data_IF_548759405115
#
_entry.id   IF_548759405115
#
_cell.length_a   1.000
_cell.length_b   1.000
_cell.length_c   1.000
_cell.angle_alpha   90.00
_cell.angle_beta   90.00
_cell.angle_gamma   90.00
#
_symmetry.space_group_name_H-M   'P 1'
#
loop_
_entity.id
_entity.type
_entity.pdbx_description
1 polymer ?
#
# COMPACT_ATOMS: atom_id res chain seq x y z
N UNK A 1 39.43 31.10 5.97
CA UNK A 1 38.18 30.75 4.52
C UNK A 1 38.02 29.41 4.45
N UNK A 2 36.91 28.98 4.91
CA UNK A 2 35.73 27.77 5.04
C UNK A 2 34.89 27.62 3.41
N UNK A 3 35.64 26.43 2.89
CA UNK A 3 35.10 25.86 1.19
C UNK A 3 33.59 26.06 2.11
N UNK A 4 32.66 26.46 0.82
CA UNK A 4 31.45 26.19 0.81
C UNK A 4 31.23 24.91 0.53
N UNK A 5 30.51 24.30 1.44
CA UNK A 5 30.24 22.77 0.85
C UNK A 5 29.20 22.95 -0.14
N UNK A 6 29.53 21.65 -1.12
CA UNK A 6 29.17 21.81 -2.66
C UNK A 6 27.89 21.05 -1.73
N UNK A 7 26.31 21.52 -2.68
CA UNK A 7 24.83 21.01 -3.30
C UNK A 7 25.05 19.55 -3.18
N UNK A 8 26.07 19.31 -3.78
CA UNK A 8 26.15 17.24 -4.05
C UNK A 8 25.98 16.61 -2.77
N UNK A 9 26.70 17.11 -1.62
CA UNK A 9 26.98 16.60 -0.86
C UNK A 9 25.96 16.32 0.16
N UNK A 10 24.68 16.99 0.43
CA UNK A 10 23.88 17.24 0.94
C UNK A 10 23.02 16.45 0.77
N UNK A 11 22.79 16.39 -1.03
CA UNK A 11 21.61 15.02 -1.07
C UNK A 11 22.07 13.74 -0.92
N UNK A 12 23.63 13.50 -1.24
CA UNK A 12 24.42 12.39 -0.63
C UNK A 12 23.62 11.95 0.74
N UNK A 13 24.18 12.76 1.76
CA UNK A 13 23.80 12.26 3.55
C UNK A 13 22.04 12.38 3.64
N UNK A 14 21.31 13.32 3.30
CA UNK A 14 20.16 12.83 3.48
C UNK A 14 19.48 11.76 2.73
N UNK A 15 19.76 11.24 1.83
CA UNK A 15 19.55 9.96 1.46
C UNK A 15 20.70 8.10 2.15
N UNK A 16 21.85 8.71 2.44
CA UNK A 16 22.27 7.78 3.04
C UNK A 16 21.47 7.47 4.72
N UNK A 17 21.14 8.29 5.29
CA UNK A 17 20.44 8.67 6.65
C UNK A 17 18.91 7.88 6.54
N UNK A 18 18.13 7.75 5.22
CA UNK A 18 17.35 7.46 4.30
C UNK A 18 17.33 5.73 4.62
N UNK A 19 18.26 5.72 3.83
CA UNK A 19 18.30 3.85 3.41
C UNK A 19 19.03 3.57 5.19
N UNK A 20 19.85 3.75 5.40
CA UNK A 20 20.24 3.86 6.96
C UNK A 20 18.99 3.28 8.02
N UNK A 21 17.95 4.53 8.01
CA UNK A 21 16.49 4.10 8.43
C UNK A 21 15.81 3.00 8.16
N UNK A 22 16.08 2.62 6.58
CA UNK A 22 15.06 1.69 6.13
C UNK A 22 15.50 0.22 6.61
N UNK A 23 16.87 -0.03 6.50
CA UNK A 23 17.44 -1.04 6.68
C UNK A 23 17.45 -1.14 8.51
N UNK A 24 17.62 -0.37 9.46
CA UNK A 24 16.83 -0.36 11.24
C UNK A 24 15.36 -0.91 10.94
N UNK A 25 14.85 -0.23 9.89
CA UNK A 25 12.98 -0.36 10.31
C UNK A 25 12.48 -2.06 10.36
N UNK A 26 13.70 -2.25 8.71
CA UNK A 26 13.61 -4.22 8.41
C UNK A 26 13.61 -4.58 9.23
N UNK A 27 15.24 -4.94 10.02
CA UNK A 27 15.60 -5.71 10.75
C UNK A 27 14.89 -5.69 12.19
N UNK A 28 14.35 -4.13 12.79
CA UNK A 28 14.04 -4.41 14.29
C UNK A 28 12.55 -3.28 14.07
N UNK A 29 11.97 -2.87 13.29
CA UNK A 29 10.88 -2.14 13.54
C UNK A 29 10.89 -0.78 14.10
N UNK A 30 10.22 -0.23 14.10
CA UNK A 30 10.13 1.15 14.39
C UNK A 30 10.49 1.38 16.22
N UNK A 31 10.27 0.05 16.80
CA UNK A 31 10.20 0.54 18.51
C UNK A 31 11.35 0.35 18.50
N UNK A 32 12.28 -0.48 17.70
CA UNK A 32 14.13 -0.26 18.10
C UNK A 32 14.84 1.19 17.66
N UNK A 33 14.28 2.29 16.82
CA UNK A 33 14.32 3.10 16.18
C UNK A 33 15.33 3.94 17.01
N UNK A 34 16.51 4.49 16.44
CA UNK A 34 17.29 5.60 17.07
C UNK A 34 18.07 6.33 16.53
N UNK A 35 17.92 7.67 16.15
CA UNK A 35 18.82 8.58 15.60
C UNK A 35 20.65 8.29 15.82
N UNK A 36 21.11 8.29 16.82
CA UNK A 36 22.07 7.84 17.27
C UNK A 36 22.75 6.52 16.25
N UNK A 37 21.74 5.31 15.97
CA UNK A 37 21.96 3.79 15.80
C UNK A 37 22.13 4.24 13.82
N UNK A 38 21.36 5.18 13.33
CA UNK A 38 21.43 5.97 11.65
C UNK A 38 22.20 6.44 11.66
N UNK A 39 22.62 7.37 12.69
CA UNK A 39 24.07 7.81 12.23
C UNK A 39 24.71 7.36 12.04
N UNK A 40 25.17 6.37 13.05
CA UNK A 40 26.56 5.22 12.87
C UNK A 40 26.46 4.36 11.99
N UNK A 41 25.27 3.95 11.45
CA UNK A 41 25.16 2.60 10.47
C UNK A 41 25.34 3.86 9.14
N UNK A 42 24.66 5.40 8.97
CA UNK A 42 25.21 5.64 7.88
C UNK A 42 26.69 6.54 7.67
N UNK A 43 27.88 5.83 8.44
CA UNK A 43 28.99 6.59 9.23
C UNK A 43 29.38 8.15 8.75
N UNK A 44 27.75 8.65 9.31
CA UNK A 44 28.28 10.27 9.74
C UNK A 44 27.60 11.00 11.36
N UNK A 45 28.47 12.18 11.64
CA UNK A 45 28.24 12.75 12.69
C UNK A 45 26.52 12.51 13.34
N UNK A 46 26.70 12.18 15.02
CA UNK A 46 25.45 11.88 15.67
C UNK A 46 24.68 12.75 15.80
N UNK A 47 24.90 14.18 15.15
CA UNK A 47 24.36 15.43 15.21
C UNK A 47 23.84 15.40 14.23
N UNK A 48 23.94 14.99 12.74
CA UNK A 48 23.59 14.77 11.22
C UNK A 48 22.14 14.15 10.97
N UNK A 49 21.49 13.36 11.39
CA UNK A 49 20.26 12.98 11.63
C UNK A 49 19.60 13.93 12.43
N UNK A 50 19.75 14.88 13.27
CA UNK A 50 18.61 15.64 13.71
C UNK A 50 18.99 17.14 13.17
N UNK A 51 20.48 17.47 12.66
CA UNK A 51 20.33 18.83 11.67
C UNK A 51 19.41 18.83 10.08
N UNK A 52 19.42 17.35 9.66
CA UNK A 52 18.68 17.15 8.21
C UNK A 52 16.86 17.23 8.51
N UNK A 53 16.72 16.62 9.70
CA UNK A 53 14.89 15.94 9.92
C UNK A 53 14.57 16.39 11.52
N UNK A 54 15.34 17.72 12.34
CA UNK A 54 14.63 17.63 13.32
C UNK A 54 14.89 16.81 14.56
N UNK A 55 14.07 15.69 14.19
CA UNK A 55 14.41 14.40 15.37
C UNK A 55 13.54 13.50 14.87
N UNK A 56 13.68 12.87 15.68
CA UNK A 56 13.32 11.07 15.42
C UNK A 56 11.92 11.21 14.51
N UNK A 57 10.79 11.49 14.54
CA UNK A 57 9.50 10.94 14.12
C UNK A 57 9.54 12.29 12.76
N UNK A 58 10.18 13.30 12.78
CA UNK A 58 11.24 13.96 11.30
C UNK A 58 11.46 12.90 10.20
N UNK A 59 12.57 12.37 10.73
CA UNK A 59 13.12 11.39 9.54
C UNK A 59 12.11 10.02 9.58
N UNK A 60 11.32 9.67 10.31
CA UNK A 60 10.14 8.47 10.23
C UNK A 60 9.36 9.16 9.25
N UNK A 61 8.45 10.48 9.30
CA UNK A 61 7.84 10.52 8.44
C UNK A 61 8.32 11.26 7.26
N UNK A 62 9.79 11.63 6.85
CA UNK A 62 10.17 11.32 5.74
C UNK A 62 10.31 10.12 5.35
N UNK A 63 10.89 9.38 5.42
CA UNK A 63 10.67 7.69 5.36
C UNK A 63 9.24 7.21 4.56
N UNK A 64 8.35 8.05 5.47
CA UNK A 64 6.84 7.21 5.10
C UNK A 64 6.30 8.09 3.93
N UNK A 65 6.80 9.38 3.56
CA UNK A 65 6.39 9.91 2.80
C UNK A 65 6.66 9.71 1.61
N UNK A 66 8.58 9.23 1.15
CA UNK A 66 9.19 8.24 0.09
C UNK A 66 8.63 6.81 -0.10
N UNK A 67 7.52 6.51 1.25
CA UNK A 67 6.85 5.27 1.40
C UNK A 67 5.69 5.41 -0.05
N UNK A 68 5.22 6.34 0.42
CA UNK A 68 3.52 6.40 -0.21
C UNK A 68 3.63 6.67 -1.42
N UNK A 69 4.70 7.81 -2.26
CA UNK A 69 5.15 8.36 -3.72
C UNK A 69 6.01 6.63 -3.72
N UNK A 70 6.58 5.66 -3.45
CA UNK A 70 6.66 4.63 -4.14
C UNK A 70 5.43 4.10 -4.75
N UNK A 71 4.98 3.89 -3.41
CA UNK A 71 3.60 2.92 -3.72
C UNK A 71 2.80 3.45 -4.75
N UNK A 72 2.74 4.73 -4.65
CA UNK A 72 1.85 5.80 -5.70
C UNK A 72 2.31 5.46 -7.52
N UNK A 73 3.58 5.39 -7.31
CA UNK A 73 4.36 4.71 -8.74
C UNK A 73 4.51 3.48 -9.18
N UNK A 74 4.32 2.54 -8.48
CA UNK A 74 4.00 0.84 -8.25
C UNK A 74 2.42 0.84 -8.54
N UNK A 75 1.91 1.63 -7.86
CA UNK A 75 0.07 1.43 -8.41
C UNK A 75 -0.01 1.82 -9.39
N UNK A 76 0.29 3.27 -10.05
CA UNK A 76 0.33 3.47 -11.65
C UNK A 76 0.91 2.47 -12.73
N UNK A 77 2.41 2.06 -12.28
CA UNK A 77 2.60 1.15 -13.48
C UNK A 77 2.36 0.01 -13.24
N UNK A 78 1.25 -0.45 -12.23
CA UNK A 78 0.17 -1.26 -11.90
C UNK A 78 -0.80 -1.41 -12.84
N UNK A 79 -1.48 -0.48 -12.78
CA UNK A 79 -2.74 -0.29 -13.85
C UNK A 79 -2.76 0.28 -15.32
N UNK A 80 -1.20 0.79 -15.69
CA UNK A 80 -0.71 0.58 -16.79
C UNK A 80 -0.44 -0.32 -17.79
N UNK A 81 -0.43 -1.46 -16.76
CA UNK A 81 -0.24 -2.95 -17.07
C UNK A 81 -1.46 -3.19 -17.84
N UNK A 82 -2.86 -3.23 -17.00
CA UNK A 82 -4.21 -3.67 -16.86
C UNK A 82 -4.98 -2.84 -18.02
N UNK A 83 -4.62 -1.67 -18.31
CA UNK A 83 -5.21 -0.69 -18.46
C UNK A 83 -6.25 -1.17 -19.49
N UNK A 84 -5.87 -2.01 -20.20
CA UNK A 84 -6.89 -2.49 -21.64
C UNK A 84 -8.62 -3.35 -21.10
N UNK A 85 -8.57 -3.52 -19.78
CA UNK A 85 -9.74 -3.96 -19.05
C UNK A 85 -9.71 -3.60 -17.57
N UNK A 86 -10.48 -2.96 -17.28
CA UNK A 86 -10.41 -2.03 -15.97
C UNK A 86 -10.56 -3.23 -14.55
N UNK A 87 -10.88 -4.05 -14.91
CA UNK A 87 -10.84 -5.33 -13.81
C UNK A 87 -9.32 -5.78 -13.99
N UNK A 88 -8.91 -5.91 -15.24
CA UNK A 88 -7.57 -6.18 -15.27
C UNK A 88 -6.19 -5.34 -14.67
N UNK A 89 -6.83 -4.02 -14.53
CA UNK A 89 -6.14 -3.07 -14.31
C UNK A 89 -6.26 -3.14 -12.43
N UNK A 90 -7.21 -3.05 -12.15
CA UNK A 90 -7.65 -2.93 -10.21
C UNK A 90 -6.54 -4.67 -9.84
N UNK A 91 -6.75 -5.22 -10.99
CA UNK A 91 -5.71 -7.19 -10.28
C UNK A 91 -4.55 -6.48 -10.32
N UNK A 92 -3.38 -5.89 -11.50
CA UNK A 92 -2.22 -5.32 -11.61
C UNK A 92 -1.70 -4.84 -10.24
N UNK A 93 -2.91 -3.56 -10.00
CA UNK A 93 -2.74 -2.88 -9.30
C UNK A 93 -2.59 -3.52 -7.65
N UNK A 94 -3.38 -4.27 -7.22
CA UNK A 94 -3.16 -5.38 -6.11
C UNK A 94 -2.12 -6.02 -5.95
N UNK A 95 -1.25 -6.69 -7.24
CA UNK A 95 -0.05 -7.42 -7.11
C UNK A 95 0.64 -6.30 -6.56
N UNK A 96 0.89 -5.31 -7.85
CA UNK A 96 1.95 -4.24 -7.55
C UNK A 96 1.93 -3.57 -5.72
N UNK A 97 1.02 -3.38 -5.27
CA UNK A 97 0.94 -2.90 -3.72
C UNK A 97 1.28 -4.32 -3.02
N UNK A 98 1.14 -5.61 -3.06
CA UNK A 98 1.99 -6.46 -2.34
C UNK A 98 2.97 -6.42 -2.51
N UNK A 99 3.86 -6.83 -3.81
CA UNK A 99 4.91 -6.85 -4.61
C UNK A 99 5.88 -5.08 -3.90
N UNK A 100 5.39 -4.30 -3.59
CA UNK A 100 5.69 -2.60 -3.02
C UNK A 100 5.60 -3.32 -1.42
N UNK A 101 4.72 -4.09 -0.72
CA UNK A 101 5.20 -4.15 0.31
C UNK A 101 6.28 -5.37 0.63
N UNK A 102 6.47 -6.23 0.23
CA UNK A 102 7.10 -7.37 -0.05
C UNK A 102 8.83 -6.72 0.10
N UNK A 103 8.91 -5.93 -1.08
CA UNK A 103 10.18 -5.12 -1.52
C UNK A 103 10.36 -4.45 -0.34
N UNK A 104 9.90 -3.29 0.50
CA UNK A 104 9.96 -2.23 1.33
C UNK A 104 9.20 -2.46 2.84
N UNK A 105 9.45 -3.48 3.20
CA UNK A 105 8.64 -4.16 4.90
C UNK A 105 8.72 -3.70 5.94
N UNK A 106 9.97 -2.87 6.28
CA UNK A 106 9.95 -1.67 7.30
C UNK A 106 9.86 -0.43 7.02
N UNK A 107 9.39 0.26 5.84
CA UNK A 107 9.02 1.38 5.29
C UNK A 107 7.23 1.14 4.83
N UNK A 108 6.95 -0.19 4.26
CA UNK A 108 5.68 -0.38 4.62
C UNK A 108 4.66 -0.09 5.95
N UNK A 109 5.61 -0.84 7.04
CA UNK A 109 4.91 -1.13 8.23
C UNK A 109 4.64 0.18 8.96
N UNK A 110 5.57 0.93 8.65
CA UNK A 110 5.81 2.47 8.98
C UNK A 110 5.12 3.31 8.34
N UNK A 111 4.87 3.47 7.14
CA UNK A 111 3.65 4.56 6.98
C UNK A 111 2.15 4.36 7.29
N UNK A 112 1.86 3.26 7.79
CA UNK A 112 0.49 2.70 7.84
C UNK A 112 0.26 3.05 9.97
N UNK A 113 1.36 3.61 10.53
CA UNK A 113 1.65 3.95 12.31
C UNK A 113 1.81 5.40 12.10
N UNK A 114 0.19 5.77 12.80
CA UNK A 114 -0.23 6.77 12.79
C UNK A 114 0.76 7.91 14.11
N UNK A 115 1.27 7.10 15.27
CA UNK A 115 1.31 7.61 16.62
C UNK A 115 3.06 7.79 16.65
N UNK A 116 3.82 7.91 15.58
CA UNK A 116 5.17 7.82 15.52
C UNK A 116 5.36 8.71 14.37
N UNK A 117 4.82 9.22 13.32
CA UNK A 117 5.08 10.38 12.55
C UNK A 117 4.36 11.78 12.88
N UNK A 118 5.20 12.89 12.39
CA UNK A 118 4.52 14.01 12.45
C UNK A 118 2.95 14.37 11.55
N UNK A 119 2.22 15.11 11.73
CA UNK A 119 0.93 15.32 11.17
C UNK A 119 1.83 16.10 10.56
N UNK A 120 2.24 15.90 9.14
CA UNK A 120 2.62 16.34 7.73
C UNK A 120 1.90 16.76 6.56
N UNK A 121 1.00 17.40 5.98
CA UNK A 121 0.33 17.93 5.13
C UNK A 121 1.37 16.95 4.01
N UNK A 122 2.30 17.14 3.86
CA UNK A 122 2.77 16.51 2.39
C UNK A 122 2.79 15.01 2.44
N UNK A 123 3.23 14.27 3.70
CA UNK A 123 2.46 13.17 3.98
C UNK A 123 1.42 12.91 3.85
N UNK A 124 0.05 13.03 4.48
CA UNK A 124 -1.14 13.34 4.26
C UNK A 124 -1.48 13.54 2.55
N UNK A 125 -0.99 14.45 1.81
CA UNK A 125 -0.93 14.08 0.27
C UNK A 125 -0.87 12.89 -0.48
N UNK A 126 0.72 12.94 -0.22
CA UNK A 126 1.33 11.03 -0.93
C UNK A 126 0.25 10.04 -0.17
N UNK A 127 0.04 10.28 0.99
CA UNK A 127 -1.26 9.51 1.16
C UNK A 127 -2.28 9.02 0.30
N UNK A 128 -3.08 10.44 0.18
CA UNK A 128 -4.05 10.58 -0.23
C UNK A 128 -4.00 9.78 -1.92
N UNK A 129 -3.31 10.74 -2.67
CA UNK A 129 -2.37 10.25 -3.97
C UNK A 129 -2.20 8.42 -3.97
N UNK A 130 -1.90 8.32 -3.42
CA UNK A 130 -1.88 6.88 -3.47
C UNK A 130 -3.15 6.00 -3.32
N UNK A 131 -4.10 6.41 -2.58
CA UNK A 131 -5.38 6.08 -2.61
C UNK A 131 -6.41 6.19 -3.71
N UNK A 132 -6.15 7.73 -4.09
CA UNK A 132 -6.58 7.91 -5.41
C UNK A 132 -6.50 7.09 -6.57
N UNK A 133 -5.19 6.68 -6.85
CA UNK A 133 -5.41 5.29 -7.49
C UNK A 133 -5.81 4.16 -7.93
N UNK A 134 -6.59 3.68 -6.50
CA UNK A 134 -7.25 2.60 -6.18
C UNK A 134 -8.92 3.08 -6.59
N UNK A 135 -9.05 4.27 -5.92
CA UNK A 135 -10.39 4.95 -5.90
C UNK A 135 -10.82 4.93 -7.71
N UNK A 136 -9.60 5.65 -8.48
CA UNK A 136 -9.80 6.21 -9.50
C UNK A 136 -10.11 4.76 -10.77
N UNK A 137 -9.30 3.40 -10.34
CA UNK A 137 -9.31 2.10 -11.11
C UNK A 137 -10.88 1.55 -11.08
N UNK A 138 -11.62 1.52 -9.45
CA UNK A 138 -12.67 0.92 -9.41
C UNK A 138 -13.83 1.89 -10.15
N UNK A 139 -13.69 3.43 -9.99
CA UNK A 139 -14.99 4.36 -10.37
C UNK A 139 -14.63 4.19 -12.09
N UNK A 140 -13.37 3.44 -12.49
CA UNK A 140 -13.63 2.88 -14.43
C UNK A 140 -14.09 1.75 -14.12
N UNK A 141 -14.28 0.80 -13.25
CA UNK A 141 -14.62 -0.59 -13.14
C UNK A 141 -16.21 -0.57 -12.89
N UNK A 142 -16.38 0.39 -12.27
CA UNK A 142 -18.03 0.94 -12.40
C UNK A 142 -18.31 1.51 -13.76
N UNK A 143 -17.67 2.03 -14.71
CA UNK A 143 -18.17 2.53 -15.65
C UNK A 143 -18.14 3.98 -15.33
N UNK A 144 -17.71 4.63 -14.69
CA UNK A 144 -17.60 5.79 -14.39
C UNK A 144 -16.51 6.49 -14.71
N UNK A 145 -16.75 7.62 -15.75
CA UNK A 145 -15.37 8.26 -16.29
C UNK A 145 -14.79 9.48 -14.95
N UNK A 146 -15.20 9.69 -14.10
CA UNK A 146 -15.31 11.56 -13.77
C UNK A 146 -14.97 11.12 -11.83
N UNK A 147 -14.26 12.45 -11.30
CA UNK A 147 -13.98 12.89 -10.23
C UNK A 147 -15.26 13.18 -9.67
N UNK A 148 -16.67 12.64 -9.61
CA UNK A 148 -17.68 12.70 -8.81
C UNK A 148 -17.45 11.96 -7.20
N UNK A 149 -18.43 12.02 -6.41
CA UNK A 149 -18.56 11.67 -4.93
C UNK A 149 -18.63 9.74 -5.69
N UNK A 150 -18.14 8.96 -4.72
CA UNK A 150 -18.42 7.50 -4.94
C UNK A 150 -19.23 7.29 -4.60
N UNK A 151 -20.56 6.48 -5.12
CA UNK A 151 -21.06 5.88 -4.12
C UNK A 151 -20.97 4.97 -3.23
N UNK A 152 -21.66 4.24 -2.68
CA UNK A 152 -21.69 3.51 -1.40
C UNK A 152 -21.21 2.01 -1.99
N UNK A 153 -21.49 1.40 -3.16
CA UNK A 153 -21.02 0.48 -3.81
C UNK A 153 -19.55 0.35 -4.47
N UNK A 154 -19.18 1.72 -4.79
CA UNK A 154 -17.51 1.89 -4.86
C UNK A 154 -16.91 2.58 -4.06
N UNK A 155 -17.45 2.44 -2.41
CA UNK A 155 -16.37 2.58 -1.36
C UNK A 155 -16.56 1.16 -0.84
N UNK A 156 -17.37 0.32 -0.63
CA UNK A 156 -17.50 -1.08 -0.32
C UNK A 156 -16.30 -1.42 -1.54
N UNK A 157 -16.07 -1.68 -2.48
CA UNK A 157 -15.31 -1.62 -3.57
C UNK A 157 -13.77 -1.65 -3.41
N UNK A 158 -13.78 -0.37 -2.81
CA UNK A 158 -12.46 0.13 -2.22
C UNK A 158 -12.16 -0.25 -1.36
N UNK A 159 -12.98 -0.06 0.09
CA UNK A 159 -12.67 -0.75 1.52
C UNK A 159 -12.25 -2.13 1.16
N UNK A 160 -12.88 -3.12 0.60
CA UNK A 160 -12.69 -4.71 0.13
C UNK A 160 -11.47 -5.14 -0.58
N UNK A 161 -11.17 -3.95 -1.13
CA UNK A 161 -9.96 -4.16 -2.16
C UNK A 161 -8.64 -4.04 -1.80
N UNK A 162 -8.63 -2.53 -0.96
CA UNK A 162 -8.01 -1.91 -0.12
C UNK A 162 -7.53 -3.53 1.47
N UNK A 163 -8.74 -3.19 2.04
CA UNK A 163 -8.21 -4.59 3.18
C UNK A 163 -7.92 -5.80 2.83
N UNK A 164 -7.99 -6.22 0.98
CA UNK A 164 -7.65 -7.30 0.87
C UNK A 164 -6.08 -7.18 0.81
N UNK A 165 -5.40 -6.64 0.37
CA UNK A 165 -4.03 -6.44 -0.28
C UNK A 165 -3.32 -6.15 0.95
N UNK A 166 -3.99 -4.87 2.12
CA UNK A 166 -2.82 -4.92 2.99
C UNK A 166 -3.02 -6.16 4.17
N UNK A 167 -3.93 -6.36 4.17
CA UNK A 167 -4.17 -7.48 5.08
C UNK A 167 -3.08 -8.80 4.67
N UNK A 168 -3.37 -9.04 2.98
CA UNK A 168 -2.47 -10.19 2.62
C UNK A 168 -1.07 -9.87 2.65
N UNK A 169 -0.33 -8.53 2.57
CA UNK A 169 0.74 -8.10 2.62
C UNK A 169 1.52 -8.01 3.86
N UNK A 170 0.05 -7.42 4.76
CA UNK A 170 0.85 -7.69 6.04
C UNK A 170 1.15 -9.06 6.61
N UNK A 171 0.24 -10.03 6.26
CA UNK A 171 0.76 -11.63 6.58
C UNK A 171 1.72 -11.71 6.27
N UNK A 172 2.04 -11.75 4.65
CA UNK A 172 3.55 -12.05 4.03
C UNK A 172 4.90 -11.64 5.10
N UNK A 173 4.62 -10.03 4.71
CA UNK A 173 5.64 -9.67 5.61
C UNK A 173 6.07 -10.46 7.34
N UNK A 174 4.87 -10.63 8.00
CA UNK A 174 4.68 -11.38 9.39
C UNK A 174 5.33 -12.79 9.10
N UNK A 175 5.96 -13.05 8.20
CA UNK A 175 5.79 -14.54 7.56
C UNK A 175 4.56 -15.78 8.15
N UNK A 176 3.59 -15.14 8.31
CA UNK A 176 2.49 -16.11 8.52
C UNK A 176 2.21 -17.13 7.01
N UNK A 177 2.82 -16.87 6.33
CA UNK A 177 2.47 -17.61 4.88
C UNK A 177 3.60 -18.45 4.87
N UNK A 178 4.71 -18.47 5.60
CA UNK A 178 5.69 -19.24 5.46
C UNK A 178 5.59 -20.94 4.97
N UNK A 179 4.86 -21.37 6.83
CA UNK A 179 4.76 -22.96 6.59
C UNK A 179 3.38 -23.38 5.01
N UNK A 180 2.89 -22.15 4.86
CA UNK A 180 1.81 -22.75 3.22
C UNK A 180 3.03 -22.80 2.31
N UNK A 181 3.81 -21.83 1.99
CA UNK A 181 5.01 -21.52 0.98
C UNK A 181 5.93 -22.67 0.94
N UNK A 182 6.27 -23.68 1.84
CA UNK A 182 6.86 -24.69 1.96
C UNK A 182 8.61 -24.33 1.21
N UNK A 183 8.99 -25.12 0.36
CA UNK A 183 10.24 -25.10 -0.49
C UNK A 183 10.09 -24.26 -1.36
N UNK A 184 8.84 -24.29 -1.83
CA UNK A 184 9.61 -23.16 -2.57
C UNK A 184 9.10 -21.64 -2.70
N UNK A 185 9.33 -21.29 -1.33
CA UNK A 185 9.67 -19.99 -0.84
C UNK A 185 8.44 -18.85 -0.84
N UNK A 186 8.47 -18.03 -0.20
CA UNK A 186 7.91 -16.93 -0.11
C UNK A 186 7.15 -16.28 -1.72
N UNK A 187 7.92 -15.75 -2.19
CA UNK A 187 7.60 -15.13 -3.39
C UNK A 187 7.12 -15.71 -4.49
N UNK A 188 7.79 -17.56 -4.67
CA UNK A 188 6.65 -18.49 -5.82
C UNK A 188 5.27 -18.24 -4.94
N UNK A 189 4.81 -18.41 -3.40
CA UNK A 189 3.57 -18.51 -3.36
C UNK A 189 2.68 -17.97 -3.40
N UNK A 190 3.17 -16.14 -3.29
CA UNK A 190 2.43 -14.86 -3.55
C UNK A 190 2.07 -15.33 -4.88
N UNK A 191 2.84 -15.40 -5.99
CA UNK A 191 2.29 -15.32 -7.38
C UNK A 191 1.22 -16.13 -7.75
N UNK A 192 1.44 -17.46 -6.95
CA UNK A 192 0.43 -18.44 -7.13
C UNK A 192 -0.84 -17.99 -6.66
N UNK A 193 -1.03 -17.70 -5.59
CA UNK A 193 -2.09 -17.37 -4.86
C UNK A 193 -2.71 -16.12 -4.56
N UNK A 194 -1.88 -15.06 -4.73
CA UNK A 194 -2.70 -13.44 -4.79
C UNK A 194 -3.34 -13.30 -6.35
N UNK A 195 -2.67 -13.95 -7.23
CA UNK A 195 -3.88 -13.39 -8.48
C UNK A 195 -5.26 -14.23 -8.53
N UNK A 196 -5.07 -15.28 -8.31
CA UNK A 196 -6.75 -16.34 -8.11
C UNK A 196 -7.41 -15.03 -7.29
N UNK A 197 -6.84 -14.83 -5.82
CA UNK A 197 -7.28 -14.46 -5.77
C UNK A 197 -7.90 -12.86 -5.84
N UNK A 198 -7.55 -12.35 -6.24
CA UNK A 198 -8.03 -11.24 -6.60
C UNK A 198 -8.76 -11.05 -7.81
N UNK A 199 -8.75 -12.07 -8.66
CA UNK A 199 -9.32 -12.51 -9.72
C UNK A 199 -10.70 -12.88 -9.00
N UNK A 200 -11.04 -13.98 -8.62
CA UNK A 200 -12.37 -14.15 -7.14
C UNK A 200 -12.82 -13.58 -6.47
N UNK A 201 -12.37 -12.12 -6.09
CA UNK A 201 -12.76 -11.06 -5.61
C UNK A 201 -13.06 -10.38 -6.11
N UNK A 202 -12.37 -9.43 -7.26
CA UNK A 202 -13.03 -8.62 -8.38
C UNK A 202 -14.41 -9.51 -9.17
N UNK A 203 -14.56 -10.56 -9.83
CA UNK A 203 -15.52 -11.39 -10.68
C UNK A 203 -16.89 -11.64 -9.70
N UNK A 204 -16.26 -12.17 -8.19
CA UNK A 204 -17.12 -13.20 -7.17
C UNK A 204 -17.92 -12.28 -6.88
N UNK A 205 -17.98 -10.40 -6.18
CA UNK A 205 -18.90 -9.50 -5.48
C UNK A 205 -18.07 -8.47 -5.55
N UNK A 206 -17.07 -8.50 -5.42
CA UNK A 206 -16.80 -6.64 -4.96
C UNK A 206 -17.22 -5.66 -6.06
N UNK A 207 -17.38 -5.88 -7.20
CA UNK A 207 -17.50 -5.29 -8.37
C UNK A 207 -19.01 -5.43 -8.89
N UNK A 208 -19.15 -6.47 -8.21
CA UNK A 208 -20.96 -7.02 -8.51
C UNK A 208 -21.96 -6.61 -7.56
N UNK A 209 -22.50 -5.74 -8.07
CA UNK A 209 -23.77 -4.69 -7.43
C UNK A 209 -24.63 -6.08 -6.53
N UNK A 210 -25.17 -5.63 -5.15
CA UNK A 210 -26.10 -6.45 -4.37
C UNK A 210 -26.82 -7.55 -5.90
N UNK A 211 -26.77 -9.28 -5.44
CA UNK A 211 -27.75 -10.08 -6.53
C UNK A 211 -28.82 -9.54 -6.26
N UNK A 212 -29.09 -9.66 -7.59
CA UNK A 212 -30.89 -8.92 -7.86
C UNK A 212 -31.61 -9.49 -6.75
N UNK A 213 -32.00 -9.31 -5.74
CA UNK A 213 -33.63 -9.90 -4.96
C UNK A 213 -34.16 -10.59 -5.87
N UNK A 214 -33.76 -12.45 -5.13
CA UNK A 214 -34.95 -13.30 -6.32
C UNK A 214 -36.17 -12.54 -5.95
N UNK A 215 -37.34 -12.09 -6.57
CA UNK A 215 -38.42 -11.77 -6.27
C UNK A 215 -38.71 -13.14 -6.10
N UNK A 216 -40.19 -12.85 -4.75
CA UNK A 216 -40.83 -13.86 -4.50
C UNK A 216 -41.66 -14.54 -5.09
N UNK A 217 -41.76 -16.04 -5.37
CA UNK A 217 -42.39 -16.83 -6.64
C UNK A 217 -44.12 -16.71 -5.86
N UNK A 218 -44.84 -15.68 -7.03
CA UNK A 218 -46.04 -15.94 -6.60
C UNK A 218 -46.60 -16.66 -5.98
N UNK A 219 -47.50 -16.69 -5.26
CA UNK A 219 -48.65 -17.90 -4.49
C UNK A 219 -49.32 -18.26 -5.73
N UNK A 220 -48.83 -19.51 -6.15
CA UNK A 220 -49.86 -20.22 -6.73
C UNK A 220 -51.20 -20.23 -5.99
N UNK A 221 -52.19 -19.54 -7.15
CA UNK A 221 -53.53 -19.71 -6.74
C UNK A 221 -53.93 -21.34 -6.55
N UNK A 222 -54.48 -21.18 -4.87
CA UNK A 222 -55.27 -22.49 -4.69
C UNK A 222 -56.51 -22.41 -5.54
N UNK A 223 -56.49 -23.82 -6.30
CA UNK A 223 -57.72 -24.19 -7.06
C UNK A 223 -58.30 -25.04 -5.82
N UNK A 224 -59.56 -24.45 -5.72
CA UNK A 224 -61.05 -24.88 -5.00
C UNK A 224 -60.99 -26.03 -5.29
N UNK A 225 -61.69 -27.31 -4.70
CA UNK A 225 -62.08 -28.71 -5.03
C UNK A 225 -63.83 -28.25 -5.43
N UNK A 226 -64.11 -28.48 -6.32
CA UNK A 226 -65.22 -29.16 -6.67
C UNK A 226 -66.52 -29.64 -5.74
#
# INVERSE_FOLDING_TARGET
MSKPASPYHHGALREALIQATEALLTERGADGFSLREVARRAGVSPAAPSHHFGDAAGLLTAVATLGFEGLTQALVAGDARGRADPVAALREQGLAYVDFALRHPGRFRLMFRSGQLHGDPELARHGEAAFEVLARGVRRAFGVADAGQMTPAQWHAVTALWSLVHGYGHLAIAGKFDGLAGEQGLEAFVERSLRPILDASLRGGVLGGPAPRRRPRPAGKAVAPR
#
